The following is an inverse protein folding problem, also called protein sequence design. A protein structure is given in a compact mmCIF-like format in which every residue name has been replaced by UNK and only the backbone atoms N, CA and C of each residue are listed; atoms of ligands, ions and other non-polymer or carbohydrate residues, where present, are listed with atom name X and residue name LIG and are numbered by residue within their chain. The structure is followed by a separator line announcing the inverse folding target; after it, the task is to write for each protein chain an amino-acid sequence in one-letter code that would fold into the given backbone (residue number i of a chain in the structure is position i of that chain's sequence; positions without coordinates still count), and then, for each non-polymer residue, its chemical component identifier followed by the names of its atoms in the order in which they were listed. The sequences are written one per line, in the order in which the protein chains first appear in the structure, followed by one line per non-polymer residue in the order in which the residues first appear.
data_IF_526253363206
#
_entry.id   IF_526253363206
#
_cell.length_a   1.000
_cell.length_b   1.000
_cell.length_c   1.000
_cell.angle_alpha   90.00
_cell.angle_beta   90.00
_cell.angle_gamma   90.00
#
_symmetry.space_group_name_H-M   'P 1'
#
loop_
_entity.id
_entity.type
_entity.pdbx_description
1 polymer ?
#
# COMPACT_ATOMS: atom_id res chain seq x y z
N UNK A 1 61.05 94.57 -55.09
CA UNK A 1 61.52 95.49 -53.56
C UNK A 1 61.33 94.87 -52.18
N UNK A 2 61.79 95.08 -51.83
CA UNK A 2 60.96 95.74 -50.03
C UNK A 2 59.93 94.29 -49.56
N UNK A 3 59.88 93.55 -48.72
CA UNK A 3 60.03 93.73 -46.91
C UNK A 3 59.08 94.15 -46.07
N UNK A 4 58.68 93.09 -45.81
CA UNK A 4 57.99 93.46 -44.05
C UNK A 4 56.09 93.79 -43.92
N UNK A 5 55.71 93.85 -42.73
CA UNK A 5 55.04 92.65 -42.23
C UNK A 5 53.40 93.12 -41.80
N UNK A 6 52.81 92.53 -40.61
CA UNK A 6 52.99 91.32 -39.88
C UNK A 6 51.39 90.50 -39.43
N UNK A 7 51.75 89.98 -38.05
CA UNK A 7 50.54 89.58 -36.83
C UNK A 7 49.43 88.68 -37.71
N UNK A 8 49.21 88.01 -36.50
CA UNK A 8 47.84 86.79 -36.27
C UNK A 8 46.72 87.58 -35.43
N UNK A 9 45.65 87.19 -36.29
CA UNK A 9 44.65 85.95 -35.23
C UNK A 9 44.05 85.36 -35.60
N UNK A 10 44.05 84.16 -34.87
CA UNK A 10 43.30 83.10 -35.23
C UNK A 10 41.64 83.38 -34.26
N UNK A 11 40.58 82.47 -35.22
CA UNK A 11 39.18 81.99 -34.71
C UNK A 11 39.10 80.59 -34.85
N UNK A 12 38.63 79.52 -34.36
CA UNK A 12 38.65 78.34 -34.61
C UNK A 12 37.16 77.21 -34.79
N UNK A 13 36.49 77.10 -35.28
CA UNK A 13 35.33 76.42 -35.73
C UNK A 13 35.81 75.49 -36.84
N UNK A 14 34.45 74.41 -36.37
CA UNK A 14 35.35 72.77 -36.39
C UNK A 14 34.75 72.38 -37.66
N UNK A 15 35.74 71.38 -38.08
CA UNK A 15 35.46 70.08 -39.37
C UNK A 15 36.27 68.82 -38.86
N UNK A 16 35.07 67.85 -39.02
CA UNK A 16 35.10 66.54 -39.35
C UNK A 16 36.20 65.68 -38.99
N UNK A 17 35.52 64.52 -38.38
CA UNK A 17 35.80 62.99 -38.93
C UNK A 17 34.48 62.01 -39.05
N UNK A 18 34.11 61.97 -40.32
CA UNK A 18 32.82 60.91 -40.42
C UNK A 18 33.81 59.57 -40.41
N UNK A 19 33.27 58.06 -39.82
CA UNK A 19 33.87 57.48 -39.74
C UNK A 19 34.29 56.45 -38.43
N UNK A 20 32.69 55.80 -38.33
CA UNK A 20 33.16 54.82 -37.11
C UNK A 20 31.92 54.44 -37.13
N UNK A 21 31.21 53.63 -38.25
CA UNK A 21 30.35 52.88 -38.46
C UNK A 21 29.76 51.36 -38.67
N UNK A 22 30.86 50.95 -39.44
CA UNK A 22 30.89 49.99 -40.17
C UNK A 22 31.27 48.72 -39.44
N UNK A 23 32.83 48.69 -39.07
CA UNK A 23 32.93 47.18 -38.30
C UNK A 23 31.83 46.47 -36.71
N UNK A 24 31.58 47.71 -36.38
CA UNK A 24 30.19 47.12 -35.24
C UNK A 24 29.20 46.35 -35.82
N UNK A 25 28.70 46.59 -37.19
CA UNK A 25 28.09 45.75 -37.72
C UNK A 25 28.72 44.31 -38.21
N UNK A 26 30.08 44.37 -38.97
CA UNK A 26 30.49 43.06 -39.04
C UNK A 26 30.67 42.12 -37.58
N UNK A 27 31.21 42.86 -36.68
CA UNK A 27 31.11 42.10 -35.34
C UNK A 27 30.07 41.40 -34.90
N UNK A 28 28.88 42.52 -35.14
CA UNK A 28 27.74 41.55 -34.64
C UNK A 28 26.49 40.47 -35.11
N UNK A 29 26.81 40.52 -36.95
CA UNK A 29 26.71 39.56 -37.82
C UNK A 29 27.76 38.25 -37.35
N UNK A 30 28.75 38.42 -37.21
CA UNK A 30 29.94 37.24 -36.96
C UNK A 30 29.20 36.77 -35.12
N UNK A 31 29.12 37.57 -34.41
CA UNK A 31 28.73 37.29 -33.03
C UNK A 31 26.91 36.04 -33.13
N UNK A 32 26.36 36.47 -34.18
CA UNK A 32 25.31 36.26 -35.01
C UNK A 32 24.98 34.70 -35.17
N UNK A 33 25.86 34.40 -36.10
CA UNK A 33 26.32 33.15 -36.87
C UNK A 33 26.91 32.04 -35.76
N UNK A 34 27.84 32.75 -35.28
CA UNK A 34 28.77 32.09 -34.13
C UNK A 34 27.62 31.30 -33.13
N UNK A 35 26.50 31.93 -32.36
CA UNK A 35 25.74 31.48 -31.36
C UNK A 35 24.73 30.70 -32.47
N UNK A 36 24.15 30.96 -33.30
CA UNK A 36 23.68 29.80 -34.33
C UNK A 36 24.04 28.72 -34.46
N UNK A 37 25.64 28.84 -34.99
CA UNK A 37 26.31 27.73 -35.30
C UNK A 37 26.36 26.95 -33.84
N UNK A 38 26.37 27.37 -32.78
CA UNK A 38 26.83 26.45 -31.61
C UNK A 38 25.46 25.95 -31.08
N UNK A 39 23.80 27.17 -31.54
CA UNK A 39 23.12 26.26 -30.85
C UNK A 39 22.67 25.04 -31.88
N UNK A 40 23.00 24.99 -33.52
CA UNK A 40 22.85 23.98 -34.16
C UNK A 40 23.49 22.68 -33.56
N UNK A 41 24.77 23.48 -33.56
CA UNK A 41 25.40 21.78 -32.85
C UNK A 41 24.97 21.41 -31.44
N UNK A 42 24.34 22.24 -30.65
CA UNK A 42 24.05 21.64 -29.69
C UNK A 42 22.31 21.05 -30.06
N UNK A 43 21.73 21.27 -30.70
CA UNK A 43 20.80 20.30 -31.46
C UNK A 43 21.44 18.87 -31.62
N UNK A 44 22.13 18.81 -32.88
CA UNK A 44 23.12 18.04 -32.91
C UNK A 44 23.44 16.77 -32.44
N UNK A 45 24.25 17.49 -31.30
CA UNK A 45 24.59 16.37 -29.87
C UNK A 45 23.73 16.05 -29.52
N UNK A 46 22.37 16.28 -28.87
CA UNK A 46 21.39 16.19 -28.65
C UNK A 46 20.40 15.49 -29.34
N UNK A 47 20.50 15.16 -30.46
CA UNK A 47 19.82 14.71 -31.04
C UNK A 47 20.64 12.82 -31.63
N UNK A 48 21.64 13.28 -31.98
CA UNK A 48 22.78 12.18 -31.75
C UNK A 48 22.77 11.19 -30.39
N UNK A 49 22.46 12.03 -29.40
CA UNK A 49 22.96 11.50 -27.99
C UNK A 49 21.65 10.98 -28.10
N UNK A 50 20.60 11.24 -28.21
CA UNK A 50 19.26 10.85 -28.43
C UNK A 50 18.78 9.60 -29.06
N UNK A 51 19.64 9.29 -30.06
CA UNK A 51 19.68 8.28 -31.09
C UNK A 51 20.92 7.47 -30.98
N UNK A 52 21.41 7.50 -30.26
CA UNK A 52 22.55 6.58 -29.63
C UNK A 52 22.08 6.13 -28.12
N UNK A 53 21.14 6.33 -27.59
CA UNK A 53 20.38 6.61 -26.34
C UNK A 53 19.42 6.01 -26.23
N UNK A 54 18.39 5.42 -27.31
CA UNK A 54 16.94 5.08 -27.32
C UNK A 54 16.51 3.90 -26.89
N UNK A 55 17.70 3.53 -26.87
CA UNK A 55 17.97 1.74 -26.34
C UNK A 55 17.42 2.09 -24.54
N UNK A 56 17.78 2.62 -24.16
CA UNK A 56 18.04 3.10 -22.27
C UNK A 56 16.71 3.38 -22.00
N UNK A 57 15.76 4.16 -22.71
CA UNK A 57 14.32 3.90 -23.05
C UNK A 57 13.27 3.06 -22.98
N UNK A 58 13.70 2.15 -23.84
CA UNK A 58 13.34 0.81 -24.27
C UNK A 58 13.57 -0.44 -23.45
N UNK A 59 15.02 -0.30 -22.09
CA UNK A 59 15.02 -1.10 -21.34
C UNK A 59 14.73 -1.07 -19.94
N UNK A 60 14.19 1.04 -19.99
CA UNK A 60 13.56 0.71 -18.87
C UNK A 60 11.86 0.89 -18.70
N UNK A 61 11.12 0.72 -20.34
CA UNK A 61 9.95 0.19 -20.18
C UNK A 61 9.85 -1.23 -20.63
N UNK A 62 10.67 -2.14 -20.61
CA UNK A 62 10.93 -3.99 -21.05
C UNK A 62 10.82 -4.06 -19.15
N UNK A 63 11.82 -3.33 -18.65
CA UNK A 63 11.96 -3.72 -16.63
C UNK A 63 10.93 -3.53 -15.99
N UNK A 64 10.18 -2.24 -16.67
CA UNK A 64 8.62 -2.24 -15.91
C UNK A 64 7.71 -2.57 -16.45
N UNK A 65 7.46 -3.19 -17.78
CA UNK A 65 6.74 -4.17 -18.01
C UNK A 65 7.03 -5.37 -17.19
N UNK A 66 8.24 -6.16 -16.97
CA UNK A 66 8.77 -7.22 -16.81
C UNK A 66 8.19 -7.15 -15.12
N UNK A 67 8.60 -6.45 -14.30
CA UNK A 67 8.14 -5.53 -12.84
C UNK A 67 6.31 -5.57 -13.04
N UNK A 68 5.55 -5.01 -13.69
CA UNK A 68 4.42 -5.09 -13.86
C UNK A 68 3.72 -6.04 -13.90
N UNK A 69 4.40 -7.17 -15.07
CA UNK A 69 3.75 -8.59 -15.37
C UNK A 69 4.08 -9.48 -14.20
N UNK A 70 5.03 -9.38 -13.80
CA UNK A 70 5.79 -10.10 -12.59
C UNK A 70 4.35 -9.63 -11.24
N UNK A 71 3.99 -8.51 -10.71
CA UNK A 71 3.21 -8.38 -9.95
C UNK A 71 2.29 -8.39 -10.22
N UNK A 72 1.22 -8.61 -11.46
CA UNK A 72 0.15 -8.90 -11.85
C UNK A 72 0.00 -10.55 -11.39
N UNK A 73 0.69 -10.64 -12.75
CA UNK A 73 0.61 -12.74 -11.89
C UNK A 73 0.95 -13.21 -10.79
N UNK A 74 1.97 -12.47 -9.65
CA UNK A 74 1.40 -12.82 -8.23
C UNK A 74 -0.01 -12.38 -7.87
N UNK A 75 -0.66 -11.59 -8.14
CA UNK A 75 -1.73 -11.25 -7.80
C UNK A 75 -3.05 -11.84 -8.32
N UNK A 76 -2.59 -11.89 -9.49
CA UNK A 76 -3.55 -13.57 -10.22
C UNK A 76 -3.56 -14.56 -9.72
N UNK A 77 -1.91 -15.18 -9.37
CA UNK A 77 -1.92 -16.35 -8.79
C UNK A 77 -3.08 -16.55 -7.22
N UNK A 78 -2.35 -15.29 -6.29
CA UNK A 78 -3.24 -15.14 -5.09
C UNK A 78 -4.65 -15.42 -5.23
N UNK A 79 -5.10 -14.58 -6.19
CA UNK A 79 -6.93 -15.29 -6.43
C UNK A 79 -6.99 -16.20 -7.13
N UNK A 80 -6.64 -16.85 -7.84
CA UNK A 80 -6.83 -18.12 -8.51
C UNK A 80 -6.57 -19.30 -6.85
N UNK A 81 -5.65 -19.05 -5.98
CA UNK A 81 -5.66 -19.65 -5.09
C UNK A 81 -6.73 -19.30 -4.14
N UNK A 82 -7.45 -18.50 -4.25
CA UNK A 82 -8.50 -17.97 -3.81
C UNK A 82 -9.54 -18.62 -3.92
N UNK A 83 -9.57 -18.84 -5.17
CA UNK A 83 -11.18 -19.18 -5.72
C UNK A 83 -11.18 -20.55 -5.16
N UNK A 84 -10.02 -21.45 -5.48
CA UNK A 84 -9.22 -22.88 -5.04
C UNK A 84 -9.16 -23.51 -3.96
N UNK A 85 -9.35 -22.42 -2.72
CA UNK A 85 -9.04 -22.40 -1.64
C UNK A 85 -10.94 -22.23 -1.47
N UNK A 86 -11.70 -21.18 -1.72
CA UNK A 86 -13.00 -21.21 -0.99
C UNK A 86 -13.78 -22.26 -1.11
N UNK A 87 -13.55 -23.20 -1.97
CA UNK A 87 -14.43 -24.36 -2.45
C UNK A 87 -14.19 -25.56 -1.57
N UNK A 88 -13.31 -25.74 -0.61
CA UNK A 88 -12.64 -26.43 0.30
C UNK A 88 -11.74 -26.44 1.00
N UNK A 89 -11.16 -25.53 1.81
CA UNK A 89 -10.45 -25.30 2.55
C UNK A 89 -10.49 -25.99 3.78
N UNK A 90 -9.54 -26.63 3.87
CA UNK A 90 -9.22 -27.43 5.54
C UNK A 90 -8.00 -26.87 5.79
N UNK A 91 -7.51 -26.73 6.91
CA UNK A 91 -6.03 -26.10 7.74
C UNK A 91 -5.93 -27.48 8.69
N UNK A 92 -4.89 -28.34 8.67
CA UNK A 92 -4.61 -29.38 9.68
C UNK A 92 -3.98 -28.30 10.53
N UNK A 93 -4.35 -28.37 11.63
CA UNK A 93 -3.85 -27.77 13.51
C UNK A 93 -2.39 -27.62 13.02
N UNK A 94 -1.22 -28.59 12.86
CA UNK A 94 0.50 -27.82 11.97
C UNK A 94 0.65 -26.82 11.15
N UNK A 95 -0.59 -26.97 9.87
CA UNK A 95 -0.34 -25.78 9.24
C UNK A 95 -0.64 -24.17 9.86
N UNK A 96 -1.61 -24.27 10.50
CA UNK A 96 -2.20 -22.85 11.07
C UNK A 96 -0.81 -22.54 12.13
N UNK A 97 -0.21 -23.59 12.95
CA UNK A 97 1.21 -23.55 14.20
C UNK A 97 2.38 -22.75 13.17
N UNK A 98 2.54 -23.65 12.03
CA UNK A 98 3.71 -22.67 11.11
C UNK A 98 3.60 -21.61 10.51
N UNK A 99 2.24 -20.94 10.69
CA UNK A 99 2.27 -19.79 10.11
C UNK A 99 2.72 -18.44 10.35
N UNK A 100 2.94 -17.18 10.14
CA UNK A 100 3.20 -16.28 10.44
C UNK A 100 1.92 -15.35 10.78
N UNK A 101 2.04 -14.46 11.95
CA UNK A 101 0.77 -13.98 12.63
C UNK A 101 -0.08 -13.35 11.34
N UNK A 102 0.65 -12.59 10.47
CA UNK A 102 -0.18 -11.80 9.42
C UNK A 102 -0.80 -12.83 8.04
N UNK A 103 -0.07 -14.17 8.27
CA UNK A 103 -0.76 -15.49 7.22
C UNK A 103 -1.86 -16.40 8.33
N UNK A 104 -1.62 -15.95 9.69
CA UNK A 104 -2.82 -16.97 10.27
C UNK A 104 -3.66 -15.89 10.71
N UNK A 105 -4.22 -14.35 10.22
CA UNK A 105 -5.08 -13.27 10.39
C UNK A 105 -5.77 -13.87 8.93
N UNK A 106 -5.01 -14.16 7.64
CA UNK A 106 -5.36 -14.80 6.58
C UNK A 106 -5.91 -15.77 6.38
N UNK A 107 -5.28 -17.04 7.19
CA UNK A 107 -6.26 -18.23 7.33
C UNK A 107 -7.73 -17.64 7.66
N UNK A 108 -7.95 -17.17 9.14
CA UNK A 108 -9.37 -16.87 9.67
C UNK A 108 -9.98 -16.27 8.89
N UNK A 109 -9.43 -15.10 7.95
CA UNK A 109 -10.26 -14.27 7.37
C UNK A 109 -11.18 -15.45 6.18
N UNK A 110 -9.71 -16.76 5.31
CA UNK A 110 -10.12 -17.59 4.55
C UNK A 110 -11.43 -18.42 4.80
N UNK A 111 -11.28 -19.06 6.49
CA UNK A 111 -12.73 -19.74 6.79
C UNK A 111 -13.56 -19.03 6.83
N UNK A 112 -13.96 -18.07 7.51
CA UNK A 112 -15.25 -17.20 7.48
C UNK A 112 -15.42 -17.00 6.06
N UNK A 113 -14.89 -16.54 5.14
CA UNK A 113 -14.96 -16.81 3.22
C UNK A 113 -15.64 -18.03 2.70
N UNK A 114 -14.91 -19.38 3.52
CA UNK A 114 -15.45 -21.30 3.25
C UNK A 114 -16.69 -21.07 3.81
N UNK A 115 -17.22 -20.24 4.98
CA UNK A 115 -18.20 -21.32 5.91
C UNK A 115 -19.40 -20.08 5.30
N UNK A 116 -18.98 -18.67 4.46
CA UNK A 116 -20.27 -18.10 3.71
C UNK A 116 -20.12 -16.55 3.90
N UNK A 117 -19.15 -16.35 4.75
CA UNK A 117 -18.76 -14.84 4.97
C UNK A 117 -18.11 -14.01 3.58
N UNK A 118 -18.37 -13.63 2.52
CA UNK A 118 -18.15 -13.01 1.67
C UNK A 118 -17.47 -11.98 1.26
N UNK A 119 -18.23 -10.70 2.03
CA UNK A 119 -17.30 -9.97 2.78
C UNK A 119 -15.74 -9.84 3.61
N UNK A 120 -15.46 -11.19 3.99
CA UNK A 120 -14.68 -11.59 5.15
C UNK A 120 -13.30 -10.70 4.50
N UNK A 121 -12.65 -9.85 5.78
CA UNK A 121 -11.93 -8.83 4.77
C UNK A 121 -10.60 -8.73 6.55
N UNK A 122 -9.18 -8.90 5.76
CA UNK A 122 -8.10 -8.76 6.60
C UNK A 122 -7.71 -7.61 6.66
N UNK A 123 -8.20 -6.75 8.25
CA UNK A 123 -8.23 -5.10 8.79
C UNK A 123 -6.71 -4.93 9.54
N UNK A 124 -6.01 -5.86 10.00
CA UNK A 124 -4.90 -5.58 11.13
C UNK A 124 -3.67 -5.33 10.47
N UNK A 125 -3.66 -4.08 11.30
CA UNK A 125 -2.39 -3.01 11.27
C UNK A 125 -2.37 -2.15 12.14
N UNK A 126 -1.05 -1.57 12.22
CA UNK A 126 -0.97 -0.43 12.76
C UNK A 126 -1.93 0.10 13.45
N UNK A 127 -2.69 0.68 14.34
CA UNK A 127 -3.85 1.17 14.77
C UNK A 127 -4.82 0.44 14.47
N UNK A 128 -5.28 -0.75 14.52
CA UNK A 128 -6.48 -1.47 14.42
C UNK A 128 -7.69 -1.73 15.01
N UNK A 129 -6.80 -1.36 16.78
CA UNK A 129 -7.71 -1.44 18.17
C UNK A 129 -8.26 -2.36 18.01
N UNK A 130 -7.62 -3.86 17.67
CA UNK A 130 -7.73 -5.25 17.78
C UNK A 130 -9.06 -6.19 17.49
N UNK A 131 -8.83 -5.49 15.97
CA UNK A 131 -9.31 -5.81 15.02
C UNK A 131 -8.83 -6.25 14.08
N UNK A 132 -8.57 -7.68 13.89
CA UNK A 132 -7.41 -8.29 12.74
C UNK A 132 -8.29 -8.69 11.19
N UNK A 133 -9.67 -9.45 11.86
CA UNK A 133 -10.62 -10.08 10.78
C UNK A 133 -11.75 -9.57 10.81
N UNK A 134 -12.85 -8.64 10.13
CA UNK A 134 -14.08 -7.93 9.82
C UNK A 134 -14.59 -9.36 8.91
N UNK A 135 -16.67 -9.84 9.15
CA UNK A 135 -16.79 -10.29 8.06
C UNK A 135 -18.17 -10.15 8.94
N UNK A 136 -19.46 -10.57 7.72
CA UNK A 136 -21.10 -10.64 8.00
C UNK A 136 -21.37 -12.20 7.53
N UNK A 137 -21.77 -12.99 8.54
CA UNK A 137 -22.31 -14.07 8.11
C UNK A 137 -23.66 -14.44 7.55
N UNK A 138 -23.89 -15.17 6.93
CA UNK A 138 -25.32 -15.38 6.51
C UNK A 138 -26.80 -15.17 6.96
N UNK A 139 -26.45 -15.09 7.88
CA UNK A 139 -27.31 -14.40 9.15
C UNK A 139 -27.53 -13.21 9.23
N UNK A 140 -26.54 -11.99 8.83
CA UNK A 140 -26.46 -11.03 8.68
C UNK A 140 -25.61 -10.07 9.65
N UNK A 141 -24.95 -11.18 10.83
CA UNK A 141 -24.42 -10.49 11.94
C UNK A 141 -22.94 -9.96 11.67
N UNK A 142 -22.55 -9.03 12.34
CA UNK A 142 -21.35 -8.52 12.02
C UNK A 142 -20.44 -9.18 13.23
N UNK A 143 -19.25 -10.06 12.33
CA UNK A 143 -17.94 -10.43 13.24
C UNK A 143 -16.80 -9.39 13.27
N UNK A 144 -16.53 -9.27 14.52
CA UNK A 144 -15.20 -8.58 14.84
C UNK A 144 -14.01 -9.75 15.46
N UNK A 145 -13.23 -10.18 14.70
CA UNK A 145 -11.98 -11.10 15.25
C UNK A 145 -10.53 -10.70 16.02
N UNK A 146 -10.43 -11.08 16.59
CA UNK A 146 -8.97 -10.59 17.05
C UNK A 146 -8.11 -12.02 17.26
N UNK A 147 -7.06 -12.07 15.84
CA UNK A 147 -6.40 -13.19 16.03
C UNK A 147 -5.12 -13.12 17.25
N UNK A 148 -4.50 -14.12 18.03
CA UNK A 148 -3.76 -14.06 18.73
C UNK A 148 -2.94 -15.33 18.87
N UNK A 149 -1.61 -15.29 17.19
CA UNK A 149 -0.97 -16.66 17.23
C UNK A 149 0.29 -16.45 18.42
N UNK A 150 0.56 -17.79 18.57
CA UNK A 150 1.43 -18.24 19.23
C UNK A 150 2.50 -19.29 18.56
N UNK A 151 4.07 -19.09 18.48
CA UNK A 151 4.78 -19.48 17.92
C UNK A 151 4.89 -21.35 18.35
N UNK A 152 5.00 -21.19 19.84
CA UNK A 152 5.03 -22.30 20.59
C UNK A 152 3.23 -23.04 20.69
N UNK A 153 2.60 -22.50 20.08
CA UNK A 153 1.48 -23.41 20.39
C UNK A 153 0.98 -23.38 21.65
N UNK A 154 0.56 -24.36 22.31
CA UNK A 154 0.16 -24.85 23.77
C UNK A 154 1.13 -24.44 24.06
N UNK A 155 2.58 -24.36 23.99
CA UNK A 155 3.98 -24.44 25.81
C UNK A 155 3.82 -22.52 25.55
N UNK A 156 3.31 -21.63 24.63
CA UNK A 156 3.59 -20.54 24.44
C UNK A 156 2.52 -19.70 25.75
N UNK A 157 3.06 -18.61 25.77
CA UNK A 157 2.45 -17.43 26.39
C UNK A 157 0.92 -17.65 26.15
N UNK A 158 -0.25 -17.59 27.52
CA UNK A 158 -1.23 -18.04 26.99
C UNK A 158 -2.39 -16.52 26.23
N UNK A 159 -3.52 -16.55 26.22
CA UNK A 159 -4.04 -15.38 25.57
C UNK A 159 -4.56 -15.23 27.29
N UNK A 160 -4.11 -13.69 27.77
CA UNK A 160 -4.65 -13.41 28.87
C UNK A 160 -6.19 -12.60 28.96
N UNK A 161 -6.66 -11.80 30.04
CA UNK A 161 -7.83 -10.88 30.46
C UNK A 161 -7.19 -9.75 29.29
N UNK A 162 -5.78 -9.37 29.50
CA UNK A 162 -6.14 -7.55 28.90
C UNK A 162 -5.85 -7.61 26.75
N UNK A 163 -6.15 -8.98 26.83
CA UNK A 163 -6.22 -9.07 25.46
C UNK A 163 -7.55 -9.04 25.26
N UNK A 164 -8.58 -9.47 25.82
CA UNK A 164 -10.06 -9.48 25.24
C UNK A 164 -10.62 -8.20 25.61
N UNK A 165 -9.79 -7.24 27.07
CA UNK A 165 -10.12 -6.37 27.76
C UNK A 165 -10.16 -5.05 26.39
N UNK A 166 -9.16 -5.61 25.13
CA UNK A 166 -8.92 -4.24 23.97
C UNK A 166 -10.10 -4.90 23.08
N UNK A 167 -10.04 -5.75 23.03
CA UNK A 167 -11.59 -6.23 22.19
C UNK A 167 -12.53 -5.85 22.61
N UNK A 168 -13.25 -5.98 24.29
CA UNK A 168 -14.19 -5.70 24.68
C UNK A 168 -14.56 -3.86 24.54
N UNK A 169 -13.26 -2.80 24.65
CA UNK A 169 -13.75 -2.01 24.55
C UNK A 169 -13.69 -1.22 23.01
N UNK A 170 -13.23 -1.75 21.95
CA UNK A 170 -13.32 -1.55 20.33
C UNK A 170 -14.53 -2.34 19.38
N UNK A 171 -14.35 -3.49 19.97
CA UNK A 171 -15.12 -4.34 18.86
C UNK A 171 -16.72 -3.64 18.87
N UNK A 172 -17.39 -3.15 19.49
CA UNK A 172 -18.71 -3.01 19.25
C UNK A 172 -19.02 -1.60 19.06
N UNK A 173 -18.29 -0.94 19.98
CA UNK A 173 -18.05 0.55 19.82
C UNK A 173 -17.66 1.47 18.73
N UNK A 174 -16.49 0.84 18.37
CA UNK A 174 -15.33 1.40 17.01
C UNK A 174 -15.32 0.62 15.92
N UNK A 175 -16.19 -0.91 16.08
CA UNK A 175 -16.35 -1.97 14.98
C UNK A 175 -17.71 -2.25 14.54
N UNK A 176 -18.41 -1.84 15.30
CA UNK A 176 -20.15 -2.22 15.28
C UNK A 176 -20.35 -4.09 15.60
N UNK A 177 -19.51 -4.68 16.19
CA UNK A 177 -19.61 -6.13 16.33
C UNK A 177 -20.85 -6.67 16.81
N UNK A 178 -21.49 -7.22 16.46
CA UNK A 178 -22.72 -8.09 16.75
C UNK A 178 -21.95 -9.50 17.55
N UNK A 179 -21.01 -10.18 16.77
CA UNK A 179 -20.14 -11.20 17.35
C UNK A 179 -18.74 -10.71 17.74
N UNK A 180 -18.21 -10.57 18.68
CA UNK A 180 -16.95 -10.21 19.26
C UNK A 180 -16.07 -11.62 19.35
N UNK A 181 -15.13 -11.72 18.39
CA UNK A 181 -14.37 -12.95 19.18
C UNK A 181 -12.65 -12.92 19.51
N UNK A 182 -11.83 -13.71 19.61
CA UNK A 182 -10.59 -13.73 19.92
C UNK A 182 -10.83 -15.16 19.83
N UNK A 183 -9.57 -15.23 18.60
CA UNK A 183 -9.08 -16.54 17.88
C UNK A 183 -7.71 -17.17 17.83
N UNK A 184 -7.52 -17.98 18.61
CA UNK A 184 -5.99 -18.59 19.18
C UNK A 184 -5.58 -20.00 18.81
N UNK A 185 -4.51 -20.25 18.44
CA UNK A 185 -4.03 -21.24 18.52
C UNK A 185 -3.15 -22.23 19.45
N UNK A 186 -2.85 -21.21 20.84
CA UNK A 186 -2.42 -21.38 21.51
C UNK A 186 -3.52 -21.67 22.96
N UNK A 187 -3.07 -21.49 24.79
CA UNK A 187 -4.22 -21.32 25.38
C UNK A 187 -4.43 -19.88 25.94
N UNK A 188 -6.21 -20.44 26.46
CA UNK A 188 -6.28 -19.01 26.90
C UNK A 188 -6.37 -19.58 28.31
N UNK A 189 -6.09 -18.13 29.32
CA UNK A 189 -6.01 -18.11 31.40
C UNK A 189 -7.48 -18.90 31.63
N UNK A 190 -7.82 -19.20 32.62
CA UNK A 190 -9.12 -19.00 33.18
C UNK A 190 -9.62 -18.06 33.82
N UNK A 191 -9.41 -16.99 34.25
CA UNK A 191 -9.74 -15.56 34.03
C UNK A 191 -9.84 -15.07 32.86
N UNK A 192 -9.24 -15.26 31.68
CA UNK A 192 -9.61 -14.30 30.34
C UNK A 192 -10.95 -15.31 30.22
N UNK A 193 -11.23 -16.77 29.98
CA UNK A 193 -12.34 -17.12 29.63
C UNK A 193 -13.83 -16.91 30.91
N UNK A 194 -13.77 -16.79 31.93
CA UNK A 194 -14.48 -16.12 32.52
C UNK A 194 -15.11 -14.76 32.36
N UNK A 195 -13.99 -14.00 32.29
CA UNK A 195 -14.06 -12.52 31.77
C UNK A 195 -14.69 -12.38 30.39
N UNK A 196 -14.37 -13.18 28.89
CA UNK A 196 -15.41 -13.24 28.15
C UNK A 196 -16.63 -13.51 28.18
N UNK A 197 -17.06 -14.45 28.92
CA UNK A 197 -18.30 -15.18 29.30
C UNK A 197 -19.42 -13.81 29.77
N UNK A 198 -18.55 -13.35 30.79
CA UNK A 198 -18.79 -11.89 31.51
C UNK A 198 -19.27 -10.71 30.25
N UNK A 199 -18.91 -10.84 29.50
CA UNK A 199 -18.66 -9.14 28.40
C UNK A 199 -19.60 -10.00 27.53
N UNK A 200 -19.85 -11.46 27.08
CA UNK A 200 -20.64 -11.64 25.99
C UNK A 200 -19.48 -11.62 24.23
N UNK A 201 -18.23 -12.34 24.74
CA UNK A 201 -17.28 -12.68 24.12
C UNK A 201 -17.09 -14.05 23.82
N UNK A 202 -16.41 -14.24 22.66
CA UNK A 202 -16.46 -15.25 22.42
C UNK A 202 -15.11 -16.16 22.08
N UNK A 203 -14.62 -16.93 22.63
CA UNK A 203 -13.03 -17.69 22.85
C UNK A 203 -13.16 -18.79 21.89
N UNK A 204 -12.24 -18.72 20.95
CA UNK A 204 -12.10 -19.71 19.84
C UNK A 204 -10.56 -20.55 20.39
N UNK A 205 -10.67 -21.26 21.00
CA UNK A 205 -8.84 -21.93 21.76
C UNK A 205 -8.43 -22.69 20.16
N UNK A 206 -7.35 -22.84 20.85
CA UNK A 206 -6.94 -24.15 19.67
C UNK A 206 -7.79 -25.31 19.68
N UNK A 207 -8.47 -25.90 20.19
CA UNK A 207 -9.48 -27.43 20.17
C UNK A 207 -10.11 -26.72 19.14
N UNK A 208 -11.27 -25.57 19.49
CA UNK A 208 -12.53 -25.17 18.85
C UNK A 208 -11.98 -24.80 17.20
N UNK A 209 -10.63 -24.26 17.31
CA UNK A 209 -9.77 -23.66 15.93
C UNK A 209 -9.43 -24.95 15.04
N UNK A 210 -9.31 -25.81 15.77
CA UNK A 210 -8.99 -26.97 15.10
C UNK A 210 -10.00 -27.92 14.65
N UNK A 211 -11.08 -27.64 14.95
CA UNK A 211 -12.32 -28.63 14.88
C UNK A 211 -13.00 -27.66 13.52
N UNK A 212 -13.09 -26.12 13.69
CA UNK A 212 -13.47 -25.56 12.82
C UNK A 212 -12.40 -25.67 11.53
N UNK A 213 -11.38 -25.33 11.55
CA UNK A 213 -10.51 -25.34 10.31
C UNK A 213 -10.40 -26.50 9.61
N UNK A 214 -9.99 -27.27 10.38
CA UNK A 214 -10.44 -29.21 9.41
C UNK A 214 -11.79 -29.34 9.07
N UNK A 215 -12.93 -29.56 9.80
CA UNK A 215 -14.14 -29.14 9.39
C UNK A 215 -14.72 -28.20 8.33
N UNK A 216 -15.83 -29.40 8.08
CA UNK A 216 -17.05 -28.52 7.62
C UNK A 216 -18.08 -27.84 8.12
N UNK A 217 -18.09 -27.35 9.44
CA UNK A 217 -18.73 -26.58 10.27
C UNK A 217 -18.51 -25.73 10.59
N UNK A 218 -19.11 -24.46 10.18
CA UNK A 218 -18.91 -23.46 10.23
C UNK A 218 -18.66 -22.54 11.61
N UNK A 219 -18.07 -21.12 11.53
CA UNK A 219 -17.79 -20.89 13.47
C UNK A 219 -18.89 -20.72 14.51
N UNK A 220 -19.88 -20.14 13.36
CA UNK A 220 -21.40 -20.07 14.29
C UNK A 220 -22.19 -21.64 15.06
N UNK A 221 -22.29 -22.11 13.82
CA UNK A 221 -22.45 -23.90 15.34
C UNK A 221 -21.50 -24.47 15.87
N UNK A 222 -20.25 -23.90 15.94
CA UNK A 222 -19.57 -23.87 17.27
C UNK A 222 -19.40 -23.39 18.35
N UNK A 223 -19.72 -22.48 17.99
CA UNK A 223 -19.80 -21.32 19.10
C UNK A 223 -21.84 -21.29 19.77
N UNK A 224 -21.17 -21.45 21.06
CA UNK A 224 -22.50 -21.21 21.94
C UNK A 224 -23.23 -19.74 22.27
N UNK A 225 -24.30 -19.28 22.58
CA UNK A 225 -25.04 -18.26 22.56
C UNK A 225 -24.68 -16.95 21.94
N UNK A 226 -24.96 -16.81 20.54
CA UNK A 226 -24.67 -16.12 19.97
C UNK A 226 -25.85 -15.15 19.41
N UNK A 227 -25.75 -14.07 19.42
CA UNK A 227 -27.11 -12.95 19.73
C UNK A 227 -27.74 -13.48 17.94
N UNK A 228 -29.13 -13.51 17.91
CA UNK A 228 -29.91 -14.11 16.57
C UNK A 228 -29.94 -13.29 15.52
N UNK A 229 -29.91 -13.65 13.99
CA UNK A 229 -29.46 -13.49 12.98
C UNK A 229 -30.03 -11.55 12.85
N UNK A 230 -29.82 -10.99 11.98
CA UNK A 230 -30.02 -9.56 11.86
C UNK A 230 -31.25 -10.23 10.69
N UNK A 231 -32.60 -9.16 10.77
CA UNK A 231 -33.58 -9.30 9.35
C UNK A 231 -32.86 -8.58 8.67
N UNK A 232 -32.98 -9.51 7.36
CA UNK A 232 -32.84 -8.25 6.07
C UNK A 232 -33.58 -6.81 6.40
N UNK A 233 -33.16 -5.49 6.59
CA UNK A 233 -33.87 -4.55 6.52
C UNK A 233 -34.46 -4.62 4.72
N UNK A 234 -36.36 -4.51 4.58
CA UNK A 234 -36.92 -4.63 3.64
C UNK A 234 -36.07 -3.24 2.46
N UNK A 235 -35.38 -2.54 2.50
CA UNK A 235 -35.23 -1.95 1.71
C UNK A 235 -33.15 -1.59 1.50
N UNK A 236 -32.99 -2.29 0.78
CA UNK A 236 -31.77 -2.55 -0.22
C UNK A 236 -31.82 -3.46 -1.26
#
# INVERSE_FOLDING_TARGET
MTRRPPARRRTRRPSGRRGRGRGRADDRLVGLLVAAALAIALVVAVVNWLLAHWWVLVVIGALAALAGGVRLHQKQQSARWEAVRAQGLRYGLPQLDALHHARFEEAVRDLMRRDGCRDAVRVGGGGDLGADVKATDPYGRHWVIQCKHRRNGLAGSAVGTPDLQVLNGTARQVHGADVAVIVTNGRVTAPAVTFARQQRLHVVDRHTLETWASGSRPLWELLRALPPPRRPNALS
#
